data_IF_598147000504
#
_entry.id   IF_598147000504
#
_cell.length_a   1.000
_cell.length_b   1.000
_cell.length_c   1.000
_cell.angle_alpha   90.00
_cell.angle_beta   90.00
_cell.angle_gamma   90.00
#
_symmetry.space_group_name_H-M   'P 1'
#
loop_
_entity.id
_entity.type
_entity.pdbx_description
1 polymer ?
#
# COMPACT_ATOMS: atom_id res chain seq x y z
N UNK A 1 5.43 -20.44 -13.63
CA UNK A 1 5.45 -18.86 -14.09
C UNK A 1 6.77 -18.27 -13.17
N UNK A 2 8.20 -17.66 -13.14
CA UNK A 2 8.95 -17.36 -12.49
C UNK A 2 7.91 -16.53 -11.60
N UNK A 3 8.32 -16.37 -10.59
CA UNK A 3 7.80 -15.80 -9.02
C UNK A 3 8.18 -13.86 -9.12
N UNK A 4 7.28 -13.29 -9.91
CA UNK A 4 7.53 -11.82 -10.45
C UNK A 4 7.68 -11.01 -8.76
N UNK A 5 7.43 -11.68 -8.10
CA UNK A 5 7.66 -10.74 -6.81
C UNK A 5 8.30 -11.73 -5.77
N UNK A 6 9.39 -12.19 -5.78
CA UNK A 6 10.14 -13.14 -4.85
C UNK A 6 11.19 -12.35 -4.01
N UNK A 7 10.74 -12.60 -3.04
CA UNK A 7 11.54 -11.53 -1.86
C UNK A 7 11.10 -10.37 -1.84
N UNK A 8 10.10 -9.91 -2.26
CA UNK A 8 8.89 -8.50 -1.60
C UNK A 8 8.33 -9.42 -0.54
N UNK A 9 8.76 -8.11 0.22
CA UNK A 9 7.82 -8.05 1.57
C UNK A 9 6.67 -7.07 1.52
N UNK A 10 5.25 -7.23 1.35
CA UNK A 10 3.81 -6.75 1.33
C UNK A 10 3.11 -6.85 2.49
N UNK A 11 3.09 -5.52 3.45
CA UNK A 11 2.10 -5.25 4.54
C UNK A 11 0.97 -5.01 3.76
N UNK A 12 0.28 -5.84 5.05
CA UNK A 12 -1.47 -5.69 4.80
C UNK A 12 -1.85 -4.78 6.32
N UNK A 13 -2.48 -3.70 6.04
CA UNK A 13 -2.83 -3.00 7.31
C UNK A 13 -4.16 -3.34 7.40
N UNK A 14 -4.57 -4.08 8.47
CA UNK A 14 -5.87 -4.29 9.11
C UNK A 14 -6.06 -4.60 10.40
N UNK A 15 -6.96 -4.42 10.56
CA UNK A 15 -7.60 -4.53 12.26
C UNK A 15 -9.27 -5.82 12.07
N UNK A 16 -10.01 -5.40 13.43
CA UNK A 16 -11.26 -6.10 14.12
C UNK A 16 -12.24 -5.72 12.63
N UNK A 17 -12.89 -6.01 11.66
CA UNK A 17 -14.23 -5.41 11.17
C UNK A 17 -13.74 -5.18 9.48
N UNK A 18 -12.70 -6.15 8.84
CA UNK A 18 -11.84 -6.02 7.55
C UNK A 18 -12.84 -7.35 6.70
N UNK A 19 -13.26 -6.48 5.65
CA UNK A 19 -14.01 -7.40 4.79
C UNK A 19 -12.96 -8.75 4.35
N UNK A 20 -13.60 -9.38 4.77
CA UNK A 20 -12.61 -10.74 4.06
C UNK A 20 -12.03 -11.07 3.05
N UNK A 21 -12.83 -10.88 2.06
CA UNK A 21 -12.66 -11.38 0.52
C UNK A 21 -11.61 -10.37 0.10
N UNK A 22 -11.62 -8.86 0.77
CA UNK A 22 -10.85 -7.62 0.26
C UNK A 22 -9.21 -7.95 0.88
N UNK A 23 -9.45 -9.12 1.89
CA UNK A 23 -8.11 -9.00 2.85
C UNK A 23 -7.56 -10.38 2.22
N UNK A 24 -7.94 -11.45 1.66
CA UNK A 24 -7.36 -12.96 1.61
C UNK A 24 -7.66 -12.74 -0.43
N UNK A 25 -8.19 -12.42 -1.28
CA UNK A 25 -8.01 -12.44 -2.86
C UNK A 25 -6.76 -11.89 -3.33
N UNK A 26 -6.44 -10.51 -2.65
CA UNK A 26 -4.80 -9.76 -3.09
C UNK A 26 -3.82 -10.35 -2.00
N UNK A 27 -4.06 -10.90 -0.79
CA UNK A 27 -2.99 -11.91 -0.25
C UNK A 27 -2.63 -13.47 -0.97
N UNK A 28 -3.51 -13.75 -1.52
CA UNK A 28 -3.80 -14.74 -2.41
C UNK A 28 -2.80 -14.38 -3.68
N UNK A 29 -3.17 -13.48 -4.42
CA UNK A 29 -2.73 -13.20 -5.55
C UNK A 29 -1.04 -13.21 -5.38
N UNK A 30 -0.65 -12.15 -4.57
CA UNK A 30 0.38 -11.90 -4.20
C UNK A 30 1.83 -13.10 -3.37
N UNK A 31 0.86 -13.57 -3.03
CA UNK A 31 1.51 -15.17 -2.35
C UNK A 31 1.41 -16.32 -3.81
N UNK A 32 0.88 -16.01 -4.57
CA UNK A 32 0.98 -16.26 -6.04
C UNK A 32 2.27 -16.13 -7.02
N UNK A 33 2.34 -15.07 -6.86
CA UNK A 33 3.14 -14.20 -7.30
C UNK A 33 4.64 -14.11 -6.79
N UNK A 34 4.78 -14.74 -5.80
CA UNK A 34 6.07 -15.24 -5.01
C UNK A 34 6.23 -13.71 -3.74
N UNK A 35 5.52 -13.12 -3.30
CA UNK A 35 5.68 -12.19 -2.41
C UNK A 35 5.39 -12.92 -1.20
N UNK A 36 6.14 -12.01 -0.34
CA UNK A 36 6.26 -12.31 1.65
C UNK A 36 5.10 -11.28 2.11
N UNK A 37 4.02 -11.85 2.51
CA UNK A 37 3.10 -10.96 2.96
C UNK A 37 2.69 -11.03 4.03
N UNK A 38 2.62 -9.80 5.64
CA UNK A 38 2.35 -9.57 6.47
C UNK A 38 1.55 -8.77 6.62
N UNK A 39 0.81 -9.24 7.90
CA UNK A 39 -0.39 -9.06 8.28
C UNK A 39 0.05 -8.00 9.88
N UNK A 40 0.00 -6.51 9.70
CA UNK A 40 0.38 -5.16 10.60
C UNK A 40 -1.27 -5.05 11.01
N UNK A 41 -0.99 -5.09 12.16
CA UNK A 41 -2.14 -4.41 12.81
C UNK A 41 -2.49 -3.67 13.93
N UNK A 42 -2.90 -2.90 14.65
CA UNK A 42 -3.46 -2.11 15.69
C UNK A 42 -3.07 -2.77 16.92
N UNK A 43 -2.85 -4.11 17.13
CA UNK A 43 -2.75 -5.23 18.01
C UNK A 43 -2.17 -6.61 17.95
N UNK A 44 -1.74 -6.96 18.87
CA UNK A 44 -1.62 -8.63 18.92
C UNK A 44 -2.20 -9.63 18.96
N UNK A 45 -2.20 -11.09 18.29
CA UNK A 45 -2.97 -12.06 18.24
C UNK A 45 -3.68 -12.51 17.29
N UNK A 46 -4.79 -12.10 17.31
CA UNK A 46 -6.27 -11.93 15.83
C UNK A 46 -6.91 -11.11 15.81
N UNK A 47 -7.19 -10.59 14.25
CA UNK A 47 -8.71 -9.92 14.08
C UNK A 47 -9.59 -11.05 13.57
N UNK A 48 -10.54 -10.48 13.60
CA UNK A 48 -11.90 -10.42 13.55
C UNK A 48 -12.05 -10.22 11.40
N UNK A 49 -12.29 -10.65 10.95
CA UNK A 49 -12.89 -10.69 9.48
C UNK A 49 -14.16 -10.20 9.40
N UNK A 50 -14.73 -9.82 8.78
CA UNK A 50 -16.25 -9.33 8.28
C UNK A 50 -16.58 -10.37 6.85
N UNK A 51 -17.77 -10.80 6.55
CA UNK A 51 -18.44 -11.00 5.79
C UNK A 51 -19.78 -9.93 5.37
N UNK A 52 -19.36 -8.84 5.03
CA UNK A 52 -20.63 -7.85 5.08
C UNK A 52 -21.11 -7.59 6.66
N UNK A 53 -22.22 -8.14 7.09
CA UNK A 53 -22.43 -8.23 8.17
C UNK A 53 -22.51 -9.39 9.21
N UNK A 54 -22.06 -10.46 8.34
CA UNK A 54 -21.50 -11.92 9.09
C UNK A 54 -19.86 -11.55 9.76
N UNK A 55 -19.80 -12.32 10.69
CA UNK A 55 -18.35 -12.63 11.10
C UNK A 55 -17.66 -13.49 10.14
N UNK A 56 -16.60 -13.20 9.54
CA UNK A 56 -15.79 -13.89 9.15
C UNK A 56 -15.09 -15.20 9.75
N UNK A 57 -13.53 -15.47 9.28
CA UNK A 57 -12.50 -15.85 9.92
C UNK A 57 -11.68 -14.81 10.80
N UNK A 58 -11.54 -15.69 11.35
CA UNK A 58 -10.05 -15.07 12.39
C UNK A 58 -8.39 -14.89 11.52
N UNK A 59 -8.09 -14.26 11.82
CA UNK A 59 -6.86 -14.06 10.78
C UNK A 59 -5.83 -13.91 11.80
N UNK A 60 -4.63 -14.34 12.32
CA UNK A 60 -3.50 -14.12 12.97
C UNK A 60 -2.55 -12.90 12.40
N UNK A 61 -2.51 -12.29 13.64
CA UNK A 61 -1.68 -10.95 13.39
C UNK A 61 -0.02 -11.34 13.35
N UNK A 62 0.72 -11.09 12.21
CA UNK A 62 1.92 -11.26 11.85
C UNK A 62 3.00 -10.21 13.28
N UNK A 63 2.54 -8.88 12.97
CA UNK A 63 3.22 -7.97 13.86
C UNK A 63 2.19 -6.95 14.19
N UNK A 64 2.26 -6.05 15.14
CA UNK A 64 2.30 -4.83 16.08
C UNK A 64 2.50 -3.71 14.81
N UNK A 65 1.44 -2.94 14.30
CA UNK A 65 1.68 -1.23 13.70
C UNK A 65 2.67 -0.41 14.46
N UNK A 66 2.85 -0.44 16.12
CA UNK A 66 3.82 0.56 16.25
C UNK A 66 5.35 -0.53 16.69
N UNK A 67 5.45 -1.32 16.22
CA UNK A 67 6.67 -2.00 15.82
C UNK A 67 7.52 -2.11 14.73
N UNK A 68 6.83 -1.24 13.90
CA UNK A 68 7.75 -1.54 12.51
C UNK A 68 7.14 -0.11 11.78
N UNK A 69 8.09 -0.23 10.69
CA UNK A 69 7.99 1.09 9.62
C UNK A 69 7.78 0.81 8.27
N UNK A 70 7.29 1.39 7.47
CA UNK A 70 7.32 1.75 6.06
C UNK A 70 8.86 1.31 5.23
N UNK A 71 9.83 1.12 6.11
CA UNK A 71 10.65 0.79 5.75
C UNK A 71 11.30 -0.77 5.28
N UNK A 72 10.33 -1.07 6.26
CA UNK A 72 10.71 -2.88 6.26
C UNK A 72 9.99 -3.32 5.19
N UNK A 73 9.52 -2.80 4.35
CA UNK A 73 8.13 -3.42 3.42
C UNK A 73 8.37 -2.78 2.21
N UNK A 74 8.29 -3.50 1.18
CA UNK A 74 8.28 -3.03 -0.15
C UNK A 74 6.82 -2.38 -1.02
N UNK A 75 6.05 -2.59 -0.29
CA UNK A 75 4.28 -2.45 -0.79
C UNK A 75 3.86 -2.39 0.99
N UNK A 76 2.28 -1.75 0.64
CA UNK A 76 1.24 -1.79 1.58
C UNK A 76 -0.31 -2.06 0.99
N UNK A 77 -1.00 -2.39 1.50
CA UNK A 77 -1.80 -2.75 1.17
C UNK A 77 -3.26 -2.26 1.93
N UNK A 78 -4.11 -1.55 1.85
CA UNK A 78 -5.48 -0.94 2.55
C UNK A 78 -6.64 -1.84 2.22
N UNK A 79 -7.19 -2.87 2.52
CA UNK A 79 -8.19 -3.74 2.82
C UNK A 79 -9.53 -2.75 3.22
N UNK A 80 -10.48 -2.98 2.70
CA UNK A 80 -11.55 -1.76 3.04
C UNK A 80 -12.69 -2.80 4.14
N UNK A 81 -13.59 -3.35 4.46
CA UNK A 81 -14.71 -2.98 5.75
C UNK A 81 -14.72 -1.70 6.11
N UNK A 82 -16.29 -1.24 7.01
CA UNK A 82 -16.66 -0.03 7.61
C UNK A 82 -15.53 0.22 8.81
N UNK A 83 -15.49 -0.74 9.33
CA UNK A 83 -15.17 -0.68 11.00
C UNK A 83 -13.62 -0.67 11.06
N UNK A 84 -13.13 -1.56 10.13
CA UNK A 84 -11.41 -1.75 9.91
C UNK A 84 -11.12 -0.59 9.79
N UNK A 85 -10.96 0.59 8.44
CA UNK A 85 -10.33 1.63 8.44
C UNK A 85 -11.11 2.74 9.26
N UNK A 86 -12.27 2.66 9.43
CA UNK A 86 -12.69 3.86 10.79
C UNK A 86 -12.05 3.90 12.11
N UNK A 87 -11.58 2.08 12.62
CA UNK A 87 -10.86 2.00 14.01
C UNK A 87 -9.38 2.50 13.56
N UNK A 88 -8.91 2.06 12.61
CA UNK A 88 -7.00 2.38 12.19
C UNK A 88 -7.47 4.21 11.55
N UNK A 89 -7.92 4.60 11.61
CA UNK A 89 -7.83 6.37 10.99
C UNK A 89 -7.49 6.87 12.67
N UNK A 90 -8.12 6.23 13.48
CA UNK A 90 -7.91 6.76 15.13
C UNK A 90 -6.55 6.65 15.34
N UNK A 91 -5.87 5.64 14.92
CA UNK A 91 -5.03 5.00 15.61
C UNK A 91 -3.69 5.65 15.01
N UNK A 92 -2.69 6.40 15.96
CA UNK A 92 -1.89 7.48 15.14
C UNK A 92 -0.20 6.65 14.71
N UNK A 93 -0.23 5.52 14.84
CA UNK A 93 0.74 4.68 14.54
C UNK A 93 0.47 4.32 13.21
N UNK A 94 -1.31 3.42 12.92
CA UNK A 94 -1.46 3.07 11.52
C UNK A 94 -1.26 4.30 10.76
N UNK A 95 -1.86 5.48 11.15
CA UNK A 95 -1.66 7.32 10.17
C UNK A 95 -0.47 7.18 9.67
N UNK A 96 0.27 7.69 10.54
CA UNK A 96 1.59 7.34 10.44
C UNK A 96 2.03 6.10 9.75
N UNK A 97 1.85 5.19 9.77
CA UNK A 97 2.72 4.11 9.16
C UNK A 97 2.21 4.26 7.62
N UNK A 98 0.90 4.81 7.34
CA UNK A 98 0.67 4.99 6.03
C UNK A 98 1.45 6.23 5.13
N UNK A 99 1.37 7.49 5.74
CA UNK A 99 1.98 8.56 5.42
C UNK A 99 3.38 8.06 5.41
N UNK A 100 4.15 6.89 5.85
CA UNK A 100 5.57 7.26 5.40
C UNK A 100 5.40 6.15 4.51
N UNK A 101 4.86 4.90 3.97
CA UNK A 101 4.68 4.84 2.23
C UNK A 101 4.32 5.62 1.55
N UNK A 102 3.59 6.48 1.51
CA UNK A 102 3.57 7.85 0.56
C UNK A 102 4.54 8.69 0.44
N UNK A 103 5.02 8.98 1.59
CA UNK A 103 6.52 9.93 1.44
C UNK A 103 7.67 9.31 0.89
N UNK A 104 7.74 7.94 1.12
CA UNK A 104 8.87 7.24 0.58
C UNK A 104 8.90 6.81 -0.83
N UNK A 105 7.42 7.16 -1.51
CA UNK A 105 7.17 6.85 -2.77
C UNK A 105 7.32 5.17 -3.27
N UNK A 106 6.46 4.70 -2.62
CA UNK A 106 6.45 3.21 -2.20
C UNK A 106 4.96 2.61 -2.60
N UNK A 107 5.14 1.76 -3.19
CA UNK A 107 3.58 1.36 -3.72
C UNK A 107 2.64 1.10 -2.59
N UNK A 108 1.54 1.64 -2.61
CA UNK A 108 0.41 1.55 -1.80
C UNK A 108 -0.81 1.13 -2.71
N UNK A 109 -1.82 -0.12 -2.17
CA UNK A 109 -2.89 -0.25 -3.09
C UNK A 109 -4.11 -0.41 -1.97
N UNK A 110 -5.06 0.35 -2.20
CA UNK A 110 -6.28 0.62 -1.22
C UNK A 110 -7.79 0.33 -1.91
N UNK A 111 -8.82 -0.83 -1.32
CA UNK A 111 -9.82 -0.88 -1.60
C UNK A 111 -11.15 -0.41 -0.95
N UNK A 112 -12.26 -0.41 -1.58
CA UNK A 112 -13.41 0.13 -0.77
C UNK A 112 -13.78 1.27 0.36
N UNK A 113 -13.27 1.05 1.68
CA UNK A 113 -12.92 2.08 2.64
C UNK A 113 -11.77 1.96 2.84
N UNK A 114 -10.98 1.39 2.72
CA UNK A 114 -9.25 1.39 2.92
C UNK A 114 -9.05 2.82 2.70
N UNK A 115 -9.84 3.52 1.37
CA UNK A 115 -9.18 4.62 1.59
C UNK A 115 -9.43 6.20 2.17
N UNK A 116 -9.76 5.77 3.58
CA UNK A 116 -9.95 6.55 4.66
C UNK A 116 -8.51 6.71 5.11
N UNK A 117 -7.91 5.77 5.19
CA UNK A 117 -6.46 5.95 6.43
C UNK A 117 -5.46 6.83 4.98
N UNK A 118 -5.64 7.05 3.74
CA UNK A 118 -5.49 7.72 2.83
C UNK A 118 -5.45 9.06 3.09
N UNK A 119 -7.01 9.57 3.33
CA UNK A 119 -7.46 10.74 3.96
C UNK A 119 -7.20 11.29 5.22
N UNK A 120 -7.06 10.55 6.14
CA UNK A 120 -6.65 10.78 7.39
C UNK A 120 -5.02 10.75 7.27
N UNK A 121 -4.13 10.41 6.59
CA UNK A 121 -2.67 10.78 6.29
C UNK A 121 -2.27 11.56 5.23
N UNK A 122 -3.53 12.39 5.35
CA UNK A 122 -3.24 13.70 4.34
C UNK A 122 -2.17 13.88 3.12
N UNK A 123 -2.62 12.21 2.53
CA UNK A 123 -2.18 11.90 0.93
C UNK A 123 -2.46 12.12 -0.21
N UNK A 124 -4.26 12.61 -0.30
CA UNK A 124 -4.45 12.62 -1.59
C UNK A 124 -4.86 14.01 -2.18
N UNK A 125 -3.89 14.69 -1.43
CA UNK A 125 -4.13 15.99 -2.11
C UNK A 125 -3.65 16.08 -3.60
N UNK A 126 -3.73 16.47 -5.20
CA UNK A 126 -3.65 16.33 -6.13
C UNK A 126 -3.58 14.90 -6.79
N UNK A 127 -4.24 13.84 -6.05
CA UNK A 127 -4.22 12.29 -6.82
C UNK A 127 -5.56 11.96 -7.18
N UNK A 128 -5.67 11.27 -7.80
CA UNK A 128 -6.72 11.11 -8.73
C UNK A 128 -7.05 9.45 -8.00
N UNK A 129 -8.08 8.99 -7.48
CA UNK A 129 -8.32 8.16 -6.72
C UNK A 129 -9.81 7.47 -7.22
N UNK A 130 -10.70 6.35 -6.63
CA UNK A 130 -11.32 5.72 -6.58
C UNK A 130 -11.81 5.08 -5.11
N UNK A 131 -13.03 4.84 -4.96
CA UNK A 131 -13.06 4.09 -3.79
C UNK A 131 -14.54 3.48 -3.35
N UNK A 132 -15.11 3.01 -2.39
CA UNK A 132 -16.50 3.07 -2.09
C UNK A 132 -17.22 4.59 -2.11
N UNK A 133 -17.85 4.53 -3.11
CA UNK A 133 -19.26 5.34 -3.21
C UNK A 133 -19.18 6.64 -1.95
N UNK A 134 -19.37 6.38 -0.80
CA UNK A 134 -20.03 7.10 -0.09
C UNK A 134 -18.25 8.04 0.70
N UNK A 135 -17.60 7.90 0.06
CA UNK A 135 -16.06 8.31 0.38
C UNK A 135 -16.12 9.60 -0.19
N UNK A 136 -16.61 9.51 -1.48
CA UNK A 136 -15.98 10.39 -2.58
C UNK A 136 -16.71 11.48 -2.03
N UNK A 137 -17.17 12.55 -1.00
CA UNK A 137 -16.88 13.57 -0.32
C UNK A 137 -15.54 14.04 0.47
N UNK A 138 -15.42 12.56 1.13
CA UNK A 138 -13.95 12.74 2.30
C UNK A 138 -12.81 12.77 1.21
N UNK A 139 -12.61 12.04 0.12
CA UNK A 139 -11.53 12.49 -0.81
C UNK A 139 -11.67 13.68 -1.52
N UNK A 140 -12.56 14.27 -2.06
CA UNK A 140 -12.62 15.84 -2.02
C UNK A 140 -12.35 16.53 -0.87
N UNK A 141 -12.90 16.36 -0.17
CA UNK A 141 -12.34 17.33 0.81
C UNK A 141 -10.76 17.29 1.77
N UNK A 142 -10.39 15.96 1.14
CA UNK A 142 -8.91 15.59 1.55
C UNK A 142 -7.97 16.39 0.24
N UNK A 143 -8.17 17.05 -0.80
CA UNK A 143 -7.89 17.53 -2.11
C UNK A 143 -7.53 16.51 -3.06
N UNK A 144 -8.32 15.07 -2.92
CA UNK A 144 -8.12 14.36 -3.92
C UNK A 144 -9.01 14.39 -4.97
N UNK A 145 -8.78 14.11 -6.57
CA UNK A 145 -10.00 13.73 -7.55
C UNK A 145 -10.50 12.24 -7.35
N UNK A 146 -12.09 12.61 -7.19
CA UNK A 146 -12.40 11.21 -7.25
C UNK A 146 -13.17 10.93 -8.75
N UNK A 147 -13.14 9.66 -8.98
CA UNK A 147 -13.35 8.71 -9.78
C UNK A 147 -14.17 7.59 -10.01
N UNK A 148 -15.37 7.28 -10.43
CA UNK A 148 -16.11 6.03 -10.56
C UNK A 148 -15.48 5.10 -11.69
N UNK A 149 -14.54 4.44 -11.14
CA UNK A 149 -13.68 3.48 -12.12
C UNK A 149 -13.40 2.38 -11.29
N UNK A 150 -13.23 1.27 -12.32
CA UNK A 150 -13.18 -0.21 -11.36
C UNK A 150 -11.86 -0.38 -10.81
N UNK A 151 -11.17 0.22 -11.32
CA UNK A 151 -9.57 0.26 -10.97
C UNK A 151 -9.02 1.71 -11.24
N UNK A 152 -8.07 2.42 -10.18
CA UNK A 152 -7.41 3.60 -11.16
C UNK A 152 -6.11 3.77 -10.27
N UNK A 153 -5.46 4.03 -11.65
CA UNK A 153 -4.08 3.85 -10.60
C UNK A 153 -3.72 5.33 -11.14
N UNK A 154 -2.97 6.09 -9.74
CA UNK A 154 -2.21 7.40 -9.97
C UNK A 154 -0.77 7.13 -9.70
N UNK A 155 -0.06 7.52 -10.25
CA UNK A 155 1.41 7.14 -10.30
C UNK A 155 1.77 5.75 -9.32
N UNK A 156 2.31 5.62 -8.41
CA UNK A 156 2.21 3.61 -7.41
C UNK A 156 1.22 4.22 -6.54
N UNK A 157 -0.10 4.79 -6.71
CA UNK A 157 -1.56 4.10 -5.81
C UNK A 157 -1.74 4.01 -6.77
N UNK A 158 -2.44 2.54 -6.39
CA UNK A 158 -3.53 1.82 -6.60
C UNK A 158 -4.93 1.90 -5.93
N UNK A 159 -6.27 1.86 -6.44
CA UNK A 159 -7.10 2.38 -5.68
C UNK A 159 -8.35 1.22 -6.57
N UNK A 160 -9.45 0.97 -6.14
CA UNK A 160 -10.75 0.08 -6.31
C UNK A 160 -11.75 0.49 -5.39
N UNK A 161 -12.89 -0.05 -5.93
CA UNK A 161 -14.51 0.46 -5.43
C UNK A 161 -14.80 -0.61 -4.46
N UNK A 162 -14.36 -2.21 -4.57
CA UNK A 162 -15.60 -3.23 -3.59
C UNK A 162 -15.55 -4.62 -4.30
N UNK A 163 -15.42 -5.46 -3.28
CA UNK A 163 -15.51 -6.72 -3.99
C UNK A 163 -15.19 -7.02 -5.38
N UNK A 164 -16.40 -6.84 -5.93
CA UNK A 164 -17.02 -6.90 -7.37
C UNK A 164 -15.30 -6.75 -8.30
N UNK A 165 -14.53 -5.69 -7.99
CA UNK A 165 -13.90 -5.23 -8.43
C UNK A 165 -12.60 -6.07 -8.33
N UNK A 166 -12.03 -6.97 -7.41
CA UNK A 166 -11.01 -7.55 -6.85
C UNK A 166 -10.54 -8.21 -8.24
N UNK A 167 -10.88 -8.67 -9.09
CA UNK A 167 -10.28 -9.39 -10.19
C UNK A 167 -9.08 -8.50 -10.76
N UNK A 168 -9.95 -7.67 -11.69
CA UNK A 168 -8.63 -6.52 -11.64
C UNK A 168 -8.03 -5.57 -11.26
N UNK A 169 -8.31 -5.48 -9.84
CA UNK A 169 -7.34 -5.27 -8.57
C UNK A 169 -6.39 -6.25 -8.32
N UNK A 170 -6.62 -7.38 -8.49
CA UNK A 170 -5.40 -7.82 -7.97
C UNK A 170 -4.14 -8.02 -9.38
N UNK A 171 -4.57 -8.93 -10.07
CA UNK A 171 -4.19 -8.22 -11.47
C UNK A 171 -2.99 -7.22 -11.22
N UNK A 172 -3.92 -6.32 -11.01
CA UNK A 172 -3.44 -4.48 -11.19
C UNK A 172 -2.34 -4.48 -10.31
N UNK A 173 -2.18 -4.89 -8.54
CA UNK A 173 -1.73 -4.73 -7.95
C UNK A 173 -0.37 -6.04 -8.21
N UNK A 174 -0.50 -6.67 -8.50
CA UNK A 174 1.06 -7.58 -8.71
C UNK A 174 1.76 -7.02 -10.04
N UNK A 175 1.19 -6.69 -11.14
CA UNK A 175 1.49 -5.44 -12.03
C UNK A 175 2.47 -4.09 -11.56
N UNK A 176 1.87 -3.79 -10.39
CA UNK A 176 1.97 -2.30 -10.26
C UNK A 176 3.37 -2.74 -9.12
N UNK A 177 3.42 -3.64 -8.40
CA UNK A 177 4.69 -4.28 -7.47
C UNK A 177 6.02 -4.99 -8.72
N UNK A 178 5.39 -5.31 -9.71
CA UNK A 178 6.04 -5.55 -10.01
C UNK A 178 7.06 -4.45 -11.15
N UNK A 179 6.36 -3.35 -11.42
CA UNK A 179 6.98 -1.99 -12.58
C UNK A 179 7.80 -1.25 -11.39
N UNK A 180 7.38 -1.31 -10.00
CA UNK A 180 8.27 -0.82 -8.92
C UNK A 180 9.53 -1.47 -8.89
N UNK A 181 9.65 -2.33 -8.85
CA UNK A 181 10.65 -3.38 -9.00
C UNK A 181 11.57 -2.84 -9.97
N UNK A 182 11.67 -2.79 -11.18
CA UNK A 182 12.48 -2.65 -12.77
C UNK A 182 12.42 -1.38 -12.47
N UNK A 183 11.68 -0.46 -12.47
CA UNK A 183 12.37 0.94 -11.50
C UNK A 183 13.37 1.04 -10.79
N UNK A 184 13.14 -0.08 -9.89
CA UNK A 184 13.86 0.53 -8.78
C UNK A 184 15.54 -0.10 -8.93
N UNK A 185 15.38 -1.43 -10.17
CA UNK A 185 16.68 -1.88 -10.60
C UNK A 185 17.62 -0.93 -11.63
N UNK A 186 16.57 -0.41 -12.35
CA UNK A 186 17.00 0.38 -13.12
C UNK A 186 18.16 1.68 -12.54
N UNK A 187 17.60 2.38 -11.72
CA UNK A 187 17.83 3.39 -10.68
C UNK A 187 19.55 2.66 -10.44
N UNK A 188 19.58 1.89 -9.38
CA UNK A 188 20.52 0.94 -8.85
C UNK A 188 21.98 0.95 -9.89
N UNK A 189 21.21 0.13 -11.19
CA UNK A 189 22.17 0.38 -12.19
C UNK A 189 22.80 1.69 -13.10
N UNK A 190 21.54 2.73 -12.77
CA UNK A 190 22.63 4.15 -12.93
C UNK A 190 23.61 4.87 -12.34
N UNK A 191 22.94 4.20 -10.82
CA UNK A 191 23.74 4.48 -10.20
C UNK A 191 25.28 4.20 -9.88
N UNK A 192 25.45 3.04 -10.46
CA UNK A 192 26.24 2.09 -10.61
C UNK A 192 27.16 2.64 -11.96
N UNK A 193 26.41 2.67 -12.82
CA UNK A 193 27.60 3.29 -13.70
C UNK A 193 27.93 4.52 -13.80
N UNK A 194 27.80 5.22 -13.12
CA UNK A 194 28.25 6.44 -13.31
C UNK A 194 29.31 6.59 -11.71
N UNK A 195 30.80 6.15 -11.56
CA UNK A 195 31.62 6.69 -11.25
C UNK A 195 31.49 7.92 -10.39
N UNK A 196 31.88 8.15 -9.00
CA UNK A 196 31.86 9.36 -8.54
C UNK A 196 33.14 10.39 -9.29
N UNK A 197 32.76 11.26 -10.24
CA UNK A 197 33.73 12.23 -11.10
C UNK A 197 34.78 12.63 -9.63
N UNK A 198 36.30 12.29 -10.04
CA UNK A 198 37.39 12.03 -9.59
C UNK A 198 37.15 13.77 -9.01
N UNK A 199 37.27 14.41 -8.32
CA UNK A 199 37.48 15.74 -7.86
C UNK A 199 38.66 16.46 -8.56
N UNK A 200 38.76 17.55 -9.08
CA UNK A 200 39.85 17.99 -9.55
C UNK A 200 40.80 18.60 -8.96
N UNK A 201 41.91 18.36 -10.12
CA UNK A 201 43.00 18.63 -9.27
C UNK A 201 42.75 19.98 -8.76
N UNK A 202 43.63 20.26 -7.77
CA UNK A 202 43.62 21.88 -6.74
C UNK A 202 44.69 23.16 -7.96
N UNK A 203 44.71 23.45 -7.41
CA UNK A 203 45.31 25.00 -8.40
C UNK A 203 47.02 24.38 -8.25
N UNK A 204 47.32 24.17 -9.20
CA UNK A 204 49.12 24.31 -9.31
C UNK A 204 49.75 25.23 -8.82
N UNK A 205 50.40 25.98 -7.62
CA UNK A 205 51.16 27.14 -7.07
C UNK A 205 52.27 27.30 -8.12
N UNK A 206 52.19 28.13 -9.36
CA UNK A 206 53.45 28.69 -9.40
C UNK A 206 54.11 29.15 -8.40
N UNK A 207 55.53 28.70 -8.77
CA UNK A 207 56.29 29.60 -7.97
C UNK A 207 57.46 30.18 -9.05
#
# INVERSE_FOLDING_TARGET
MPSQLKGRKVAFLATDGVEQVELTAPWNALKQAGADVVLVSDKRGEIQAMNRDAKGERVHVDVEVSTVTARDFDALVLPGGVANPDKLRTNKDAVKFVREFMELDKPVAAICHGPWLLVEADALRGRTITSWPSLETDVRNAGGAWVDKQVQVDQKLLTSRKPDDLPAFCVKLVELLADAIDERRLDKMVEQSFPASDPLPGPIALR
#
